data_IF_405339524346
#
_entry.id   IF_405339524346
#
_cell.length_a   1.000
_cell.length_b   1.000
_cell.length_c   1.000
_cell.angle_alpha   90.00
_cell.angle_beta   90.00
_cell.angle_gamma   90.00
#
_symmetry.space_group_name_H-M   'P 1'
#
loop_
_entity.id
_entity.type
_entity.pdbx_description
1 polymer ?
#
# COMPACT_ATOMS: atom_id res chain seq x y z
N UNK A 1 -12.93 6.67 7.03
CA UNK A 1 -11.92 5.36 7.04
C UNK A 1 -10.98 4.98 5.44
N UNK A 2 -11.01 5.92 4.55
CA UNK A 2 -10.43 5.82 3.22
C UNK A 2 -9.11 6.47 3.45
N UNK A 3 -9.53 7.74 3.54
CA UNK A 3 -8.17 8.66 4.46
C UNK A 3 -7.21 8.47 5.06
N UNK A 4 -7.77 7.31 6.18
CA UNK A 4 -6.51 6.98 6.85
C UNK A 4 -5.50 5.74 6.16
N UNK A 5 -6.36 4.86 5.01
CA UNK A 5 -5.17 4.07 4.02
C UNK A 5 -4.85 4.46 3.06
N UNK A 6 -5.39 5.60 2.47
CA UNK A 6 -5.38 5.97 1.28
C UNK A 6 -3.67 7.17 0.90
N UNK A 7 -4.38 7.51 2.22
CA UNK A 7 -3.03 9.00 2.29
C UNK A 7 -1.95 8.61 2.25
N UNK A 8 -1.00 9.15 1.70
CA UNK A 8 0.21 9.08 1.96
C UNK A 8 0.61 9.37 3.52
N UNK A 9 1.55 8.57 4.24
CA UNK A 9 1.69 8.18 5.41
C UNK A 9 2.31 9.83 6.26
N UNK A 10 2.24 10.38 5.64
CA UNK A 10 2.80 12.05 6.30
C UNK A 10 1.38 12.55 6.46
N UNK A 11 0.03 12.50 5.35
CA UNK A 11 -1.04 12.80 5.37
C UNK A 11 -2.47 12.10 5.96
N UNK A 12 -1.71 10.59 6.51
CA UNK A 12 -2.84 10.12 7.41
C UNK A 12 -3.32 11.28 9.10
N UNK A 13 -4.31 11.16 9.23
CA UNK A 13 -5.14 11.69 10.22
C UNK A 13 -4.44 11.12 11.70
N UNK A 14 -3.91 11.82 12.56
CA UNK A 14 -3.67 11.98 14.00
C UNK A 14 -4.46 11.05 14.30
N UNK A 15 -4.05 10.23 15.61
CA UNK A 15 -5.13 9.30 15.81
C UNK A 15 -6.16 10.47 17.10
N UNK A 16 -5.64 11.34 17.53
CA UNK A 16 -6.74 12.37 18.30
C UNK A 16 -7.78 12.62 17.08
N UNK A 17 -7.23 13.30 16.21
CA UNK A 17 -8.44 13.85 14.94
C UNK A 17 -9.20 12.74 14.48
N UNK A 18 -9.15 11.11 14.33
CA UNK A 18 -9.25 10.63 14.66
C UNK A 18 -11.13 9.77 15.59
N UNK A 19 -10.04 10.29 16.57
CA UNK A 19 -11.00 9.94 18.21
C UNK A 19 -11.80 11.17 18.33
N UNK A 20 -11.74 12.42 17.49
CA UNK A 20 -12.96 13.92 17.77
C UNK A 20 -13.81 13.20 16.45
N UNK A 21 -13.67 13.13 15.58
CA UNK A 21 -13.94 13.01 14.35
C UNK A 21 -15.57 11.67 14.84
N UNK A 22 -14.76 10.62 15.54
CA UNK A 22 -16.11 9.52 15.79
C UNK A 22 -16.65 10.35 17.18
N UNK A 23 -15.80 10.73 18.02
CA UNK A 23 -17.04 11.54 19.37
C UNK A 23 -17.77 12.61 18.52
N UNK A 24 -17.65 13.10 17.72
CA UNK A 24 -18.46 14.40 17.07
C UNK A 24 -19.58 13.54 16.08
N UNK A 25 -19.02 12.82 15.69
CA UNK A 25 -20.00 11.69 14.34
C UNK A 25 -20.81 10.82 15.90
N UNK A 26 -20.53 10.41 16.85
CA UNK A 26 -21.19 10.01 17.86
C UNK A 26 -22.46 10.64 19.12
N UNK A 27 -21.91 11.51 18.97
CA UNK A 27 -22.69 13.08 19.42
C UNK A 27 -24.11 13.17 18.29
N UNK A 28 -23.70 13.33 16.93
CA UNK A 28 -24.41 13.80 16.06
C UNK A 28 -25.52 12.91 15.68
N UNK A 29 -24.83 11.57 15.85
CA UNK A 29 -26.01 10.49 15.62
C UNK A 29 -27.04 10.01 16.39
N UNK A 30 -26.79 10.66 17.41
CA UNK A 30 -27.83 9.76 18.80
C UNK A 30 -29.37 10.50 18.74
N UNK A 31 -29.60 11.50 17.25
CA UNK A 31 -30.78 11.82 17.23
C UNK A 31 -31.57 11.13 16.19
N UNK A 32 -31.47 10.23 15.03
CA UNK A 32 -31.57 9.45 14.20
C UNK A 32 -30.56 8.40 13.98
N UNK A 33 -30.99 7.13 15.32
CA UNK A 33 -30.01 5.90 14.78
C UNK A 33 -29.99 5.81 13.32
N UNK A 34 -29.09 5.03 12.42
CA UNK A 34 -29.65 4.28 11.48
C UNK A 34 -29.51 2.90 11.68
N UNK A 35 -30.70 2.48 11.46
CA UNK A 35 -31.07 1.07 11.59
C UNK A 35 -30.12 0.17 10.68
N UNK A 36 -29.07 -0.96 11.25
CA UNK A 36 -28.08 -1.51 10.38
C UNK A 36 -28.65 -2.34 9.30
N UNK A 37 -28.83 -1.96 8.21
CA UNK A 37 -29.53 -2.93 7.40
C UNK A 37 -28.31 -3.81 7.14
N UNK A 38 -28.81 -5.09 6.82
CA UNK A 38 -28.38 -6.59 7.00
C UNK A 38 -27.07 -5.91 5.59
N UNK A 39 -25.95 -6.03 6.20
CA UNK A 39 -24.78 -6.09 5.31
C UNK A 39 -25.21 -7.34 4.08
N UNK A 40 -25.54 -6.95 2.63
CA UNK A 40 -25.41 -7.47 1.37
C UNK A 40 -23.88 -7.99 1.54
N UNK A 41 -23.42 -9.67 0.85
CA UNK A 41 -22.22 -9.81 2.01
C UNK A 41 -21.21 -8.70 1.16
N UNK A 42 -20.27 -8.42 2.05
CA UNK A 42 -19.17 -7.39 1.37
C UNK A 42 -18.02 -8.55 0.87
N UNK A 43 -18.07 -7.99 -0.72
CA UNK A 43 -17.60 -8.28 -2.01
C UNK A 43 -16.38 -7.80 -1.09
N UNK A 44 -14.79 -8.49 -0.97
CA UNK A 44 -13.86 -7.66 -0.82
C UNK A 44 -13.75 -6.85 -1.52
N UNK A 45 -13.47 -5.58 -1.27
CA UNK A 45 -13.46 -4.19 -2.38
C UNK A 45 -11.93 -4.85 -2.47
N UNK A 46 -11.59 -4.85 -3.86
CA UNK A 46 -10.97 -5.14 -4.56
C UNK A 46 -9.67 -4.34 -4.17
N UNK A 47 -8.74 -4.94 -3.64
CA UNK A 47 -8.12 -3.96 -2.79
C UNK A 47 -7.11 -3.45 -3.70
N UNK A 48 -7.35 -2.70 -3.60
CA UNK A 48 -6.59 -0.76 -4.51
C UNK A 48 -5.72 -2.03 -5.79
N UNK A 49 -5.90 -2.11 -6.39
CA UNK A 49 -5.04 -2.19 -7.76
C UNK A 49 -4.00 -0.75 -7.78
N UNK A 50 -3.12 -1.22 -7.12
CA UNK A 50 -1.76 -0.36 -7.48
C UNK A 50 -1.95 -1.46 -8.60
N UNK A 51 -1.54 -0.75 -9.59
CA UNK A 51 -1.23 -1.64 -10.86
C UNK A 51 -0.47 -2.48 -10.76
N UNK A 52 -0.51 -3.83 -10.37
CA UNK A 52 0.56 -4.14 -10.32
C UNK A 52 1.45 -4.62 -11.30
N UNK A 53 1.66 -3.53 -11.75
CA UNK A 53 2.92 -3.18 -12.98
C UNK A 53 3.62 -4.72 -12.58
N UNK A 54 2.96 -5.49 -13.65
CA UNK A 54 4.01 -7.07 -13.29
C UNK A 54 5.56 -6.46 -13.78
N UNK A 55 6.31 -6.95 -12.82
CA UNK A 55 8.35 -6.21 -12.90
C UNK A 55 8.54 -6.90 -13.89
N UNK A 56 8.30 -7.52 -14.90
CA UNK A 56 8.21 -7.82 -16.21
C UNK A 56 8.37 -5.98 -17.55
N UNK A 57 7.29 -5.87 -16.70
CA UNK A 57 7.21 -4.56 -17.45
C UNK A 57 8.02 -3.74 -17.41
N UNK A 58 9.15 -3.69 -16.30
CA UNK A 58 9.66 -2.59 -15.99
C UNK A 58 10.94 -2.99 -17.06
N UNK A 59 11.90 -2.25 -17.72
CA UNK A 59 12.86 -2.26 -18.65
C UNK A 59 14.09 -2.15 -17.96
N UNK A 60 14.13 -1.68 -16.41
CA UNK A 60 15.38 -1.53 -15.97
C UNK A 60 15.03 -1.86 -14.23
N UNK A 61 15.62 -2.19 -13.36
CA UNK A 61 15.73 -3.02 -12.50
C UNK A 61 16.02 -1.57 -11.43
N UNK A 62 16.45 -0.68 -11.96
CA UNK A 62 16.57 1.01 -11.62
C UNK A 62 15.12 1.41 -10.96
N UNK A 63 14.17 1.62 -12.77
CA UNK A 63 13.17 1.96 -12.33
C UNK A 63 11.44 0.92 -12.15
N UNK A 64 12.08 -0.07 -11.83
CA UNK A 64 11.17 -0.98 -11.27
C UNK A 64 11.07 -0.95 -9.88
N UNK A 65 13.07 -0.37 -9.31
CA UNK A 65 13.13 -0.25 -7.78
C UNK A 65 13.18 1.16 -6.84
N UNK A 66 12.73 2.07 -8.35
CA UNK A 66 12.31 3.50 -8.09
C UNK A 66 10.76 3.57 -7.71
N UNK A 67 9.89 2.71 -8.76
CA UNK A 67 8.44 2.63 -8.37
C UNK A 67 8.26 2.19 -6.96
N UNK A 68 8.69 1.12 -6.43
CA UNK A 68 8.26 0.76 -4.99
C UNK A 68 9.32 1.21 -3.95
N UNK A 69 10.01 2.04 -4.13
CA UNK A 69 10.70 3.17 -3.23
C UNK A 69 12.33 2.33 -2.62
N UNK A 70 12.68 1.61 -3.67
CA UNK A 70 13.71 0.93 -3.07
C UNK A 70 14.98 1.14 -3.84
N UNK A 71 15.20 2.10 -4.45
CA UNK A 71 16.76 3.03 -5.08
C UNK A 71 17.89 2.50 -4.93
N UNK A 72 17.41 2.83 -3.14
CA UNK A 72 18.99 2.76 -2.42
C UNK A 72 19.63 1.36 -2.33
N UNK A 73 18.92 0.50 -2.91
CA UNK A 73 19.50 -0.76 -3.43
C UNK A 73 20.10 -1.47 -4.69
N UNK A 74 20.03 0.20 -5.48
CA UNK A 74 20.40 -0.62 -6.94
C UNK A 74 21.79 -0.87 -7.10
N UNK A 75 22.65 -0.34 -6.40
CA UNK A 75 24.00 -0.54 -6.12
C UNK A 75 24.23 -2.19 -5.70
N UNK A 76 23.27 -2.60 -4.88
CA UNK A 76 23.53 -3.99 -4.87
C UNK A 76 23.05 -4.69 -6.07
N UNK A 77 21.89 -4.81 -6.23
CA UNK A 77 21.38 -5.61 -7.28
C UNK A 77 22.94 -5.35 -8.99
N UNK A 78 23.38 -4.14 -8.96
CA UNK A 78 24.31 -4.11 -9.52
C UNK A 78 25.85 -4.91 -9.44
N UNK A 79 26.17 -4.59 -8.40
CA UNK A 79 27.40 -5.13 -7.68
C UNK A 79 27.19 -7.51 -7.61
N UNK A 80 26.06 -7.67 -7.88
CA UNK A 80 25.23 -8.80 -7.96
C UNK A 80 25.06 -9.41 -9.64
N UNK A 81 25.32 -8.41 -10.07
CA UNK A 81 25.12 -8.75 -11.35
C UNK A 81 23.70 -8.86 -12.02
N UNK A 82 22.71 -8.35 -11.16
CA UNK A 82 21.54 -8.76 -11.64
C UNK A 82 21.15 -7.59 -12.14
N UNK A 83 21.38 -7.35 -13.60
CA UNK A 83 20.86 -6.06 -14.09
C UNK A 83 20.04 -5.97 -14.90
N UNK A 84 18.83 -7.56 -15.17
CA UNK A 84 17.45 -7.37 -15.46
C UNK A 84 16.39 -7.78 -14.90
N UNK A 85 15.16 -7.72 -14.73
CA UNK A 85 14.54 -7.42 -13.77
C UNK A 85 13.94 -8.81 -14.00
N UNK A 86 13.82 -9.50 -14.91
CA UNK A 86 13.78 -11.10 -15.06
C UNK A 86 14.36 -11.95 -13.89
N UNK A 87 15.81 -11.51 -13.96
CA UNK A 87 16.58 -12.49 -13.12
C UNK A 87 16.11 -12.24 -11.57
N UNK A 88 15.75 -10.54 -10.91
CA UNK A 88 15.62 -10.43 -9.98
C UNK A 88 14.31 -10.99 -9.24
N UNK A 89 13.61 -11.62 -10.31
CA UNK A 89 12.34 -11.91 -9.93
C UNK A 89 12.93 -13.88 -9.88
N UNK A 90 13.79 -14.28 -10.01
CA UNK A 90 14.37 -15.27 -9.62
C UNK A 90 14.78 -15.47 -7.92
N UNK A 91 15.32 -14.22 -8.17
CA UNK A 91 15.80 -14.15 -6.35
C UNK A 91 14.44 -14.49 -4.99
N UNK A 92 15.49 -15.28 -4.40
CA UNK A 92 14.67 -16.08 -3.03
C UNK A 92 14.86 -14.66 -2.20
N UNK A 93 14.04 -15.05 -1.51
CA UNK A 93 14.40 -14.09 -0.04
C UNK A 93 15.66 -14.50 0.54
N UNK A 94 16.48 -15.65 0.62
CA UNK A 94 17.22 -15.58 1.09
C UNK A 94 18.71 -14.83 0.47
N UNK A 95 18.17 -14.97 -0.64
CA UNK A 95 19.68 -14.08 -1.93
C UNK A 95 19.34 -12.71 -1.35
N UNK A 96 18.40 -11.54 -0.88
CA UNK A 96 17.75 -10.70 -0.57
C UNK A 96 18.41 -9.98 0.65
N UNK A 97 19.04 -11.27 1.52
CA UNK A 97 19.76 -11.00 3.06
C UNK A 97 21.13 -11.04 3.01
N UNK A 98 21.51 -11.34 2.30
CA UNK A 98 22.74 -11.66 2.03
C UNK A 98 23.43 -10.26 1.43
#
# INVERSE_FOLDING_TARGET
MLECWNAEARKRPTFGLVVRILEILLEGNIAEGPKPKPRAGVKPASTRSREVVSPLEYQSVEEWLTSIKMQKYTDKFLESGHTTVTSCLELTADDLTK
#
